data_IF_615592087661
#
_entry.id   IF_615592087661
#
_cell.length_a   1.000
_cell.length_b   1.000
_cell.length_c   1.000
_cell.angle_alpha   90.00
_cell.angle_beta   90.00
_cell.angle_gamma   90.00
#
_symmetry.space_group_name_H-M   'P 1'
#
loop_
_entity.id
_entity.type
_entity.pdbx_description
1 polymer ?
#
# COMPACT_ATOMS: atom_id res chain seq x y z
N UNK A 1 34.48 4.83 -16.31
CA UNK A 1 33.38 5.10 -16.79
C UNK A 1 32.41 5.12 -16.34
N UNK A 2 31.81 5.89 -15.24
CA UNK A 2 31.05 5.38 -14.25
C UNK A 2 29.04 5.80 -15.44
N UNK A 3 28.75 4.43 -15.64
CA UNK A 3 27.41 4.87 -16.34
C UNK A 3 25.99 5.54 -15.20
N UNK A 4 25.84 6.09 -15.13
CA UNK A 4 24.42 7.12 -14.45
C UNK A 4 23.68 6.86 -15.20
N UNK A 5 22.98 5.59 -14.53
CA UNK A 5 21.69 5.10 -14.84
C UNK A 5 20.81 6.15 -14.30
N UNK A 6 20.16 6.59 -15.37
CA UNK A 6 19.04 7.97 -15.15
C UNK A 6 18.19 6.84 -14.85
N UNK A 7 17.34 7.91 -13.54
CA UNK A 7 15.99 7.40 -13.08
C UNK A 7 14.70 7.81 -13.99
N UNK A 8 14.33 6.61 -14.37
CA UNK A 8 12.97 6.82 -15.57
C UNK A 8 12.07 6.74 -14.19
N UNK A 9 11.57 8.16 -14.23
CA UNK A 9 10.50 8.45 -13.80
C UNK A 9 9.47 8.55 -14.61
N UNK A 10 8.31 7.49 -14.44
CA UNK A 10 7.10 7.80 -14.64
C UNK A 10 6.09 8.21 -14.18
N UNK A 11 5.84 9.75 -14.77
CA UNK A 11 5.01 11.11 -14.37
C UNK A 11 3.80 10.29 -15.05
N UNK A 12 2.43 9.75 -13.99
CA UNK A 12 1.15 9.60 -14.48
C UNK A 12 0.58 10.66 -14.40
N UNK A 13 -0.34 10.76 -15.75
CA UNK A 13 -1.19 11.79 -16.32
C UNK A 13 -1.78 12.76 -15.35
N UNK A 14 -2.20 12.13 -13.71
CA UNK A 14 -2.53 12.89 -12.78
C UNK A 14 -1.79 13.34 -11.29
N UNK A 15 -0.57 12.99 -11.31
CA UNK A 15 0.33 12.90 -10.23
C UNK A 15 -0.09 12.37 -8.94
N UNK A 16 -1.08 11.55 -9.36
CA UNK A 16 -1.41 10.96 -7.73
C UNK A 16 -0.84 9.70 -7.15
N UNK A 17 -0.12 9.39 -8.14
CA UNK A 17 0.58 8.07 -7.95
C UNK A 17 2.25 8.06 -8.39
N UNK A 18 3.06 8.05 -7.43
CA UNK A 18 4.59 8.55 -7.99
C UNK A 18 5.17 7.01 -8.16
N UNK A 19 5.30 6.63 -9.35
CA UNK A 19 6.36 5.29 -9.68
C UNK A 19 7.77 5.70 -10.16
N UNK A 20 9.13 4.93 -9.83
CA UNK A 20 10.07 5.26 -10.19
C UNK A 20 10.85 4.24 -9.73
N UNK A 21 12.02 3.55 -10.51
CA UNK A 21 12.75 2.47 -10.20
C UNK A 21 14.34 3.09 -10.05
N UNK A 22 14.46 3.16 -8.55
CA UNK A 22 15.69 3.58 -8.15
C UNK A 22 16.24 2.28 -7.32
N UNK A 23 17.73 2.25 -8.12
CA UNK A 23 19.07 0.99 -7.60
C UNK A 23 18.06 0.05 -8.29
N UNK A 24 17.46 -1.14 -7.98
CA UNK A 24 16.98 -2.30 -7.99
C UNK A 24 15.80 -2.69 -7.78
N UNK A 25 15.08 -1.28 -7.23
CA UNK A 25 13.31 -0.73 -6.28
C UNK A 25 12.57 -0.19 -7.64
N UNK A 26 11.43 -0.79 -7.76
CA UNK A 26 9.95 -0.12 -7.79
C UNK A 26 9.52 0.26 -6.47
N UNK A 27 9.62 2.00 -6.57
CA UNK A 27 9.25 2.74 -5.40
C UNK A 27 7.40 3.36 -6.02
N UNK A 28 6.93 2.54 -5.44
CA UNK A 28 5.05 3.49 -5.24
C UNK A 28 5.01 4.24 -4.14
N UNK A 29 4.81 5.29 -4.47
CA UNK A 29 4.02 6.04 -3.26
C UNK A 29 2.68 6.70 -3.61
N UNK A 30 2.04 7.06 -2.89
CA UNK A 30 0.33 7.35 -2.73
C UNK A 30 0.42 8.60 -2.43
N UNK A 31 -0.11 9.57 -3.68
CA UNK A 31 0.15 11.06 -3.24
C UNK A 31 -0.89 11.90 -3.65
N UNK A 32 -1.21 11.31 -2.70
CA UNK A 32 -3.44 12.44 -2.55
C UNK A 32 -3.70 12.38 -1.61
N UNK A 33 -2.56 13.08 -0.59
CA UNK A 33 -2.17 13.31 1.01
C UNK A 33 -3.88 14.03 1.69
N UNK A 34 -4.02 15.13 0.12
CA UNK A 34 -5.31 15.59 0.52
C UNK A 34 -6.48 15.01 1.03
N UNK A 35 -6.92 14.17 0.26
CA UNK A 35 -8.21 12.58 0.47
C UNK A 35 -7.24 11.33 1.37
N UNK A 36 -6.08 11.74 1.94
CA UNK A 36 -5.58 10.38 2.60
C UNK A 36 -5.36 9.35 2.10
N UNK A 37 -4.80 10.09 0.95
CA UNK A 37 -4.52 8.71 -0.36
C UNK A 37 -5.96 7.71 -0.94
N UNK A 38 -7.08 8.33 -0.58
CA UNK A 38 -8.27 7.24 -1.04
C UNK A 38 -8.15 7.28 -2.38
N UNK A 39 -8.35 5.91 -3.14
CA UNK A 39 -7.88 5.07 -4.14
C UNK A 39 -9.16 6.14 -5.16
N UNK A 40 -8.75 6.31 -6.30
CA UNK A 40 -9.27 6.55 -7.65
C UNK A 40 -8.95 5.54 -8.42
N UNK A 41 -10.40 5.17 -9.89
CA UNK A 41 -9.68 4.45 -10.97
C UNK A 41 -8.75 5.06 -11.25
N UNK A 42 -8.36 5.53 -11.43
CA UNK A 42 -6.97 6.44 -12.07
C UNK A 42 -5.84 5.85 -11.42
N UNK A 43 -5.91 5.72 -10.17
CA UNK A 43 -4.87 5.42 -9.13
C UNK A 43 -4.45 4.07 -9.40
N UNK A 44 -5.77 3.29 -9.25
CA UNK A 44 -5.52 1.59 -9.19
C UNK A 44 -4.92 1.66 -11.04
N UNK A 45 -5.45 2.30 -11.95
CA UNK A 45 -4.50 1.87 -13.27
C UNK A 45 -3.03 2.27 -13.08
N UNK A 46 -2.64 3.39 -12.45
CA UNK A 46 -1.48 3.68 -12.95
C UNK A 46 -0.63 2.46 -11.83
N UNK A 47 -0.88 2.46 -10.81
CA UNK A 47 -0.32 1.05 -9.63
C UNK A 47 -0.05 -0.54 -10.46
N UNK A 48 -1.09 -0.39 -11.73
CA UNK A 48 -1.27 -1.99 -12.17
C UNK A 48 -0.17 -1.66 -13.41
N UNK A 49 -0.44 -0.35 -13.57
CA UNK A 49 0.43 -0.18 -15.00
C UNK A 49 1.91 -0.78 -14.47
N UNK A 50 2.82 0.43 -13.50
CA UNK A 50 3.51 0.25 -12.82
C UNK A 50 4.31 -1.33 -12.80
N UNK A 51 3.09 -2.16 -11.47
CA UNK A 51 3.52 -3.15 -11.49
C UNK A 51 3.92 -4.13 -12.85
N UNK A 52 2.74 -4.56 -13.53
CA UNK A 52 3.02 -5.07 -15.03
C UNK A 52 4.23 -4.51 -15.53
N UNK A 53 4.59 -3.30 -15.67
CA UNK A 53 6.14 -2.92 -16.35
C UNK A 53 7.34 -3.73 -15.64
N UNK A 54 7.03 -3.19 -14.93
CA UNK A 54 8.02 -4.21 -13.40
C UNK A 54 8.04 -5.48 -13.23
N UNK A 55 6.79 -5.98 -13.71
CA UNK A 55 7.08 -7.94 -13.44
C UNK A 55 8.05 -8.48 -14.44
N UNK A 56 8.30 -7.74 -15.39
CA UNK A 56 8.78 -8.18 -16.73
C UNK A 56 10.52 -7.32 -16.76
N UNK A 57 10.36 -6.51 -15.57
CA UNK A 57 12.13 -6.05 -15.84
C UNK A 57 12.84 -6.44 -14.63
N UNK A 58 13.90 -7.40 -15.24
CA UNK A 58 14.69 -7.97 -14.70
C UNK A 58 15.56 -7.27 -13.88
N UNK A 59 15.96 -5.81 -13.89
CA UNK A 59 16.62 -4.82 -13.33
C UNK A 59 15.64 -4.55 -11.86
N UNK A 60 14.35 -4.87 -12.33
CA UNK A 60 13.47 -4.29 -10.79
C UNK A 60 13.26 -5.57 -9.70
N UNK A 61 13.63 -6.23 -9.14
CA UNK A 61 14.05 -6.78 -7.75
C UNK A 61 13.31 -6.89 -7.06
N UNK A 62 12.38 -5.99 -6.00
CA UNK A 62 11.17 -6.21 -5.23
C UNK A 62 10.58 -4.40 -5.49
N UNK A 63 9.92 -4.67 -4.83
CA UNK A 63 8.95 -3.17 -5.33
C UNK A 63 8.44 -2.86 -3.80
N UNK A 64 8.23 -1.60 -3.29
CA UNK A 64 7.91 -1.01 -1.86
C UNK A 64 6.43 0.34 -2.26
N UNK A 65 5.81 -0.15 -1.12
CA UNK A 65 4.39 0.77 -0.99
C UNK A 65 4.92 1.77 0.02
N UNK A 66 4.60 3.00 -0.20
CA UNK A 66 4.40 3.98 1.09
C UNK A 66 3.03 5.05 0.45
N UNK A 67 2.38 5.91 2.00
CA UNK A 67 1.58 6.84 1.36
C UNK A 67 2.41 8.25 1.87
N UNK A 68 2.01 9.00 0.68
CA UNK A 68 2.75 10.59 0.74
C UNK A 68 1.98 11.49 2.03
N UNK A 69 2.26 11.77 2.88
CA UNK A 69 1.67 12.72 4.34
C UNK A 69 1.93 14.27 3.91
N UNK A 70 1.33 15.01 4.96
CA UNK A 70 1.67 16.46 5.00
C UNK A 70 2.29 16.23 6.14
N UNK A 71 2.97 17.84 6.31
CA UNK A 71 3.34 18.32 7.11
C UNK A 71 2.20 19.20 7.94
N UNK A 72 2.34 18.91 9.46
CA UNK A 72 1.22 19.49 10.30
C UNK A 72 1.00 21.26 10.13
N UNK A 73 3.07 21.37 10.02
CA UNK A 73 3.01 23.02 10.79
C UNK A 73 2.82 23.87 9.41
N UNK A 74 3.44 23.08 8.33
CA UNK A 74 3.92 23.90 7.00
C UNK A 74 2.79 23.36 5.92
N UNK A 75 1.82 22.41 6.07
CA UNK A 75 1.12 21.85 5.09
C UNK A 75 1.57 21.43 4.17
N UNK A 76 2.78 21.44 3.90
CA UNK A 76 4.09 20.76 2.94
C UNK A 76 3.87 19.16 2.79
N UNK A 77 4.19 18.40 1.79
CA UNK A 77 4.38 17.46 1.37
C UNK A 77 5.41 16.83 2.57
N UNK A 78 4.99 15.75 3.28
CA UNK A 78 5.41 14.94 4.33
C UNK A 78 6.02 13.44 3.35
N UNK A 79 7.19 12.80 3.62
CA UNK A 79 7.64 11.77 2.97
C UNK A 79 6.99 10.26 3.35
N UNK A 80 5.88 10.90 4.67
CA UNK A 80 5.27 9.12 4.98
C UNK A 80 4.12 10.25 5.63
N UNK A 81 2.64 9.70 5.96
CA UNK A 81 1.60 10.06 6.44
C UNK A 81 0.47 8.70 5.76
N UNK A 82 -0.29 8.74 6.49
CA UNK A 82 -1.67 8.09 5.95
C UNK A 82 -1.29 7.08 4.67
N UNK A 83 -1.35 5.65 4.54
CA UNK A 83 -0.88 4.94 3.44
C UNK A 83 -2.12 4.97 2.57
N UNK A 84 -3.33 4.56 3.16
CA UNK A 84 -4.12 4.64 1.93
C UNK A 84 -5.69 4.61 2.88
N UNK A 85 -6.43 5.67 2.64
CA UNK A 85 -8.14 5.02 3.81
C UNK A 85 -8.91 4.80 2.83
N UNK A 86 -8.62 4.04 1.97
CA UNK A 86 -9.74 3.06 1.15
C UNK A 86 -9.91 3.59 -0.28
N UNK A 87 -11.12 3.07 -1.32
CA UNK A 87 -11.35 3.65 -2.39
C UNK A 87 -12.13 5.32 -1.83
N UNK A 88 -12.29 6.36 -2.87
CA UNK A 88 -12.80 7.37 -2.75
C UNK A 88 -14.37 7.26 -2.81
N UNK A 89 -15.10 7.17 -1.50
CA UNK A 89 -16.68 6.75 -1.16
C UNK A 89 -17.39 8.29 -1.80
N UNK A 90 -16.64 8.98 -1.90
CA UNK A 90 -17.24 10.51 -2.36
C UNK A 90 -17.89 10.23 -3.98
N UNK A 91 -16.61 9.95 -4.14
CA UNK A 91 -16.82 9.51 -5.88
C UNK A 91 -17.94 8.54 -6.20
N UNK A 92 -17.83 7.58 -5.46
CA UNK A 92 -18.87 6.12 -5.25
C UNK A 92 -20.15 6.77 -4.90
N UNK A 93 -20.57 7.26 -4.18
CA UNK A 93 -21.81 7.77 -4.30
C UNK A 93 -22.47 8.74 -5.24
N UNK A 94 -21.38 9.24 -5.63
CA UNK A 94 -21.69 10.53 -6.89
C UNK A 94 -21.94 9.80 -7.89
N UNK A 95 -21.30 8.68 -8.43
CA UNK A 95 -21.37 7.52 -9.51
C UNK A 95 -22.52 6.98 -9.43
N UNK A 96 -22.83 6.03 -8.22
CA UNK A 96 -23.84 5.31 -7.75
C UNK A 96 -25.20 6.47 -8.52
N UNK A 97 -25.80 7.42 -7.79
CA UNK A 97 -26.43 8.61 -7.90
C UNK A 97 -26.56 8.72 -9.63
N UNK A 98 -25.67 8.98 -10.45
CA UNK A 98 -25.22 9.37 -11.49
C UNK A 98 -26.02 7.85 -12.93
N UNK A 99 -25.82 6.70 -11.74
CA UNK A 99 -25.77 5.38 -12.93
C UNK A 99 -24.44 5.66 -13.80
N UNK A 100 -23.11 6.00 -13.63
CA UNK A 100 -21.92 6.28 -13.93
C UNK A 100 -21.23 4.90 -14.20
N UNK A 101 -21.21 3.81 -15.36
CA UNK A 101 -20.63 2.37 -15.40
C UNK A 101 -18.98 2.91 -14.91
N UNK A 102 -18.09 3.47 -14.43
CA UNK A 102 -17.02 3.34 -14.15
C UNK A 102 -16.90 3.29 -12.40
N UNK A 103 -18.27 3.18 -12.12
CA UNK A 103 -18.50 2.50 -10.36
C UNK A 103 -17.59 0.78 -10.67
N UNK A 104 -18.30 0.45 -11.99
CA UNK A 104 -18.93 -0.99 -11.81
C UNK A 104 -16.93 -1.39 -11.97
N UNK A 105 -16.04 -0.73 -13.16
CA UNK A 105 -15.12 -0.25 -13.72
C UNK A 105 -13.85 -0.52 -12.37
N UNK A 106 -14.38 0.05 -11.17
CA UNK A 106 -13.52 0.67 -10.12
C UNK A 106 -13.22 -0.59 -9.34
N UNK A 107 -14.36 -1.37 -9.02
CA UNK A 107 -14.16 -2.36 -8.63
C UNK A 107 -13.83 -3.67 -8.99
N UNK A 108 -14.08 -3.91 -10.26
CA UNK A 108 -12.99 -4.82 -10.80
C UNK A 108 -12.04 -4.73 -11.31
N UNK A 109 -11.55 -2.95 -11.79
CA UNK A 109 -9.84 -3.12 -11.57
C UNK A 109 -9.44 -2.90 -10.23
N UNK A 110 -9.77 -2.38 -9.56
CA UNK A 110 -9.63 -2.60 -7.94
C UNK A 110 -9.00 -3.92 -7.62
N UNK A 111 -10.03 -4.98 -7.67
CA UNK A 111 -9.85 -6.30 -7.01
C UNK A 111 -8.83 -7.27 -8.01
N UNK A 112 -8.74 -6.35 -9.18
CA UNK A 112 -7.85 -7.31 -10.36
C UNK A 112 -6.11 -6.55 -9.66
N UNK A 113 -6.19 -5.47 -9.08
CA UNK A 113 -4.61 -4.71 -9.06
C UNK A 113 -4.64 -5.94 -7.84
N UNK A 114 -5.50 -5.84 -6.70
CA UNK A 114 -5.17 -6.74 -5.22
C UNK A 114 -4.59 -8.27 -5.84
N UNK A 115 -5.59 -9.11 -6.75
CA UNK A 115 -4.58 -10.41 -7.12
C UNK A 115 -3.70 -10.30 -7.93
N UNK A 116 -3.23 -9.10 -8.47
CA UNK A 116 -1.60 -8.89 -9.15
C UNK A 116 -1.07 -8.80 -7.14
N UNK A 117 -1.17 -7.88 -6.66
CA UNK A 117 -0.30 -7.52 -5.64
C UNK A 117 0.41 -8.82 -4.79
N UNK A 118 -1.06 -9.82 -4.73
CA UNK A 118 -1.25 -10.85 -3.97
C UNK A 118 -0.05 -12.20 -5.05
N UNK A 119 -0.02 -12.24 -6.17
CA UNK A 119 0.27 -13.09 -6.94
C UNK A 119 1.64 -12.81 -7.51
N UNK A 120 2.22 -11.36 -7.19
CA UNK A 120 3.24 -10.74 -7.74
C UNK A 120 4.22 -11.76 -7.47
N UNK A 121 5.27 -12.09 -8.58
CA UNK A 121 6.42 -12.77 -8.56
C UNK A 121 7.62 -12.39 -8.31
N UNK A 122 7.88 -11.02 -7.74
CA UNK A 122 8.83 -10.05 -6.54
C UNK A 122 8.49 -9.96 -5.54
N UNK A 123 9.10 -10.12 -4.48
CA UNK A 123 8.87 -9.30 -3.08
C UNK A 123 8.43 -7.93 -3.07
N UNK A 124 7.18 -7.79 -2.80
CA UNK A 124 6.44 -6.67 -2.06
C UNK A 124 6.39 -6.06 -0.75
N UNK A 125 6.44 -4.90 -0.01
CA UNK A 125 6.75 -4.13 1.04
C UNK A 125 6.01 -3.02 0.88
N UNK A 126 4.65 -3.05 1.93
CA UNK A 126 4.08 -1.88 2.41
C UNK A 126 4.37 -1.40 3.57
N UNK A 127 4.59 -0.29 3.80
CA UNK A 127 5.09 1.06 4.52
C UNK A 127 3.50 1.36 5.34
N UNK A 128 2.79 0.65 6.06
CA UNK A 128 1.60 1.21 6.64
C UNK A 128 1.69 1.97 7.81
N UNK A 129 1.89 3.33 7.38
CA UNK A 129 2.01 4.53 8.24
C UNK A 129 0.53 4.83 8.52
N UNK A 130 0.22 5.47 9.49
CA UNK A 130 -0.92 6.30 9.55
C UNK A 130 -2.29 5.52 9.57
N UNK A 131 -3.14 6.71 8.49
CA UNK A 131 -4.49 5.45 8.08
C UNK A 131 -4.17 4.34 7.01
N UNK A 132 -5.13 2.91 7.87
CA UNK A 132 -5.12 1.72 6.05
C UNK A 132 -6.04 1.46 6.73
N UNK A 133 -6.84 1.50 5.61
CA UNK A 133 -8.59 1.20 5.61
C UNK A 133 -9.09 0.57 4.26
N UNK A 134 -10.22 0.00 4.66
CA UNK A 134 -10.52 -0.79 3.39
C UNK A 134 -9.75 -0.73 1.59
N UNK A 135 -9.51 -0.42 0.97
CA UNK A 135 -8.41 -0.82 0.05
C UNK A 135 -7.36 -0.46 -0.14
N UNK A 136 -6.90 0.02 0.94
CA UNK A 136 -5.71 0.67 1.18
C UNK A 136 -5.25 -1.03 2.01
N UNK A 137 -6.22 -1.44 2.71
CA UNK A 137 -5.97 -2.88 3.20
C UNK A 137 -5.95 -3.67 2.23
N UNK A 138 -6.25 -3.82 1.15
CA UNK A 138 -6.17 -4.39 0.23
C UNK A 138 -4.93 -4.62 -0.62
N UNK A 139 -4.48 -3.73 -1.06
CA UNK A 139 -3.01 -2.80 -1.48
C UNK A 139 -2.10 -3.51 -0.69
N UNK A 140 -2.10 -3.66 1.33
CA UNK A 140 -1.26 -3.94 1.77
C UNK A 140 -1.21 -4.73 2.48
N UNK A 141 -2.53 -6.21 2.39
CA UNK A 141 -2.49 -7.30 2.88
C UNK A 141 -1.61 -8.14 1.47
N UNK A 142 -1.74 -7.66 0.14
CA UNK A 142 -1.46 -8.25 -0.16
C UNK A 142 0.10 -8.21 -0.44
N UNK A 143 0.56 -7.51 0.25
CA UNK A 143 1.82 -7.48 -0.28
C UNK A 143 2.80 -8.71 0.72
N UNK A 144 3.90 -9.43 0.39
CA UNK A 144 4.85 -10.23 1.12
C UNK A 144 5.50 -9.94 2.20
N UNK A 145 5.35 -8.33 2.64
CA UNK A 145 5.94 -7.99 4.20
C UNK A 145 5.22 -6.44 4.39
N UNK A 146 5.22 -6.32 5.31
CA UNK A 146 3.97 -5.63 5.67
C UNK A 146 4.43 -4.64 7.24
N UNK A 147 4.59 -3.54 7.00
CA UNK A 147 5.87 -2.67 7.98
C UNK A 147 4.62 -1.59 9.01
N UNK A 148 4.20 -1.37 10.11
CA UNK A 148 3.34 -0.56 10.44
C UNK A 148 4.02 -0.16 11.44
N UNK A 149 3.63 1.23 12.36
CA UNK A 149 4.18 2.35 13.26
C UNK A 149 2.93 2.70 14.43
N UNK A 150 3.68 3.40 15.23
CA UNK A 150 2.89 3.67 16.37
C UNK A 150 1.93 4.79 16.29
N UNK A 151 1.94 5.44 15.07
CA UNK A 151 0.51 6.03 14.37
C UNK A 151 -0.54 5.07 13.00
N UNK A 152 -0.03 3.98 13.18
CA UNK A 152 -1.16 2.94 12.23
C UNK A 152 -2.31 3.05 13.26
N UNK A 153 -3.39 3.08 11.89
CA UNK A 153 -4.67 3.38 12.46
C UNK A 153 -5.61 1.99 11.38
N UNK A 154 -5.57 0.70 11.69
CA UNK A 154 -6.28 -0.32 10.72
C UNK A 154 -7.58 -0.64 10.72
N UNK A 155 -8.15 -0.99 9.95
CA UNK A 155 -9.22 -1.47 10.01
C UNK A 155 -10.00 -1.78 8.57
N UNK A 156 -11.09 -2.52 8.59
CA UNK A 156 -12.48 -2.52 7.17
C UNK A 156 -13.60 -2.38 8.11
N UNK A 157 -13.67 -0.65 7.54
CA UNK A 157 -15.02 -0.07 8.46
C UNK A 157 -15.96 -0.69 6.97
N UNK A 158 -15.76 -1.20 6.14
CA UNK A 158 -17.35 -1.68 5.05
C UNK A 158 -18.48 -1.40 5.69
N UNK A 159 -18.52 -2.27 7.07
CA UNK A 159 -19.76 -2.80 7.48
C UNK A 159 -20.75 -1.37 8.14
N UNK A 160 -20.05 -0.18 8.33
CA UNK A 160 -20.14 1.03 8.65
C UNK A 160 -20.67 1.88 7.40
N UNK A 161 -20.53 1.53 6.18
CA UNK A 161 -21.24 1.88 5.27
C UNK A 161 -22.63 1.07 4.45
N UNK A 162 -22.78 -0.05 5.27
CA UNK A 162 -23.46 -0.74 4.26
C UNK A 162 -23.15 -1.81 3.18
N UNK A 163 -21.65 -2.16 3.30
CA UNK A 163 -20.78 -2.93 2.83
C UNK A 163 -19.66 -4.44 3.33
N UNK A 164 -19.24 -5.09 2.97
CA UNK A 164 -18.86 -6.22 3.66
C UNK A 164 -17.27 -5.66 3.37
N UNK A 165 -16.46 -6.44 4.24
CA UNK A 165 -14.51 -6.73 3.79
C UNK A 165 -14.39 -7.15 2.72
N UNK A 166 -14.06 -6.35 1.45
CA UNK A 166 -13.72 -6.83 0.27
C UNK A 166 -12.86 -6.78 0.27
N UNK A 167 -11.69 -6.51 -0.88
CA UNK A 167 -10.35 -6.13 -1.34
C UNK A 167 -9.30 -7.54 -0.60
N UNK A 168 -9.98 -9.09 -0.63
CA UNK A 168 -9.29 -10.12 -0.01
C UNK A 168 -9.66 -10.20 1.59
N UNK A 169 -10.33 -9.38 1.84
CA UNK A 169 -10.79 -8.76 3.52
C UNK A 169 -11.48 -10.37 4.18
N UNK A 170 -11.87 -11.34 3.51
CA UNK A 170 -12.43 -12.32 3.93
C UNK A 170 -11.08 -13.67 3.85
N UNK A 171 -10.23 -13.50 3.23
CA UNK A 171 -8.58 -14.09 3.13
C UNK A 171 -7.72 -13.64 4.41
N UNK A 172 -7.57 -12.28 4.09
CA UNK A 172 -6.95 -12.47 5.53
C UNK A 172 -7.35 -11.86 6.69
N UNK A 173 -8.21 -11.86 7.10
CA UNK A 173 -9.02 -11.78 8.03
C UNK A 173 -9.29 -13.29 9.14
N UNK A 174 -9.43 -13.82 7.58
CA UNK A 174 -9.66 -15.59 8.54
C UNK A 174 -8.81 -16.06 8.48
N UNK A 175 -7.69 -15.11 8.75
CA UNK A 175 -6.37 -16.20 9.06
C UNK A 175 -5.34 -15.23 10.81
N UNK A 176 -6.45 -14.15 11.09
CA UNK A 176 -6.25 -13.60 12.57
C UNK A 176 -6.54 -14.91 13.49
N UNK A 177 -5.63 -14.58 15.09
CA UNK A 177 -5.72 -15.48 15.46
C UNK A 177 -7.40 -15.72 16.29
N UNK A 178 -7.76 -17.24 16.63
CA UNK A 178 -9.25 -17.11 17.34
C UNK A 178 -10.60 -16.23 16.48
N UNK A 179 -10.90 -15.78 17.47
CA UNK A 179 -12.21 -14.93 16.13
C UNK A 179 -12.05 -13.58 16.06
N UNK A 180 -10.79 -13.39 16.16
CA UNK A 180 -10.55 -11.51 15.70
C UNK A 180 -10.70 -11.26 14.55
N UNK A 181 -10.88 -11.97 13.36
CA UNK A 181 -10.81 -11.74 12.07
C UNK A 181 -12.67 -11.24 11.79
N UNK A 182 -13.05 -12.17 12.36
CA UNK A 182 -14.67 -11.51 12.27
C UNK A 182 -15.30 -10.75 13.43
N UNK A 183 -14.57 -10.33 14.41
CA UNK A 183 -14.82 -9.93 14.96
C UNK A 183 -14.34 -7.87 13.99
N UNK A 184 -13.37 -8.05 13.50
CA UNK A 184 -12.69 -6.81 13.28
C UNK A 184 -13.91 -6.61 11.46
N UNK A 185 -14.25 -7.54 11.27
CA UNK A 185 -15.08 -7.96 9.98
C UNK A 185 -16.47 -6.98 10.27
N UNK A 186 -17.00 -7.59 11.54
CA UNK A 186 -18.57 -7.66 11.90
C UNK A 186 -18.76 -5.80 12.58
N UNK A 187 -17.26 -5.46 13.30
CA UNK A 187 -16.89 -4.09 13.89
C UNK A 187 -17.05 -3.06 13.02
N UNK A 188 -16.00 -3.13 12.19
CA UNK A 188 -14.84 -2.24 11.33
C UNK A 188 -13.97 -1.39 12.68
N UNK A 189 -13.77 -2.27 13.83
CA UNK A 189 -13.03 -1.71 14.39
C UNK A 189 -11.52 -1.35 14.14
N UNK A 190 -10.84 0.01 14.78
CA UNK A 190 -9.73 0.28 14.70
C UNK A 190 -8.98 0.40 15.24
N UNK A 191 -7.79 -0.78 14.69
CA UNK A 191 -6.44 -1.25 15.81
C UNK A 191 -5.23 -0.47 15.75
N UNK A 192 -4.07 -0.54 16.45
CA UNK A 192 -3.38 -0.23 16.43
C UNK A 192 -1.84 -0.65 15.74
N UNK A 193 -0.51 -0.37 15.66
CA UNK A 193 -0.11 -1.05 14.79
C UNK A 193 0.72 -2.05 15.95
N UNK A 194 0.62 -2.57 16.97
CA UNK A 194 1.33 -3.55 17.64
C UNK A 194 0.20 -4.13 17.70
N UNK A 195 -1.65 -4.23 17.81
CA UNK A 195 -2.40 -5.27 17.23
C UNK A 195 -2.18 -5.70 16.33
N UNK A 196 -2.06 -4.99 15.05
CA UNK A 196 -1.52 -5.82 14.18
C UNK A 196 -0.96 -6.80 13.68
N UNK A 197 0.85 -6.56 14.16
CA UNK A 197 1.55 -7.22 14.56
C UNK A 197 0.84 -8.50 14.93
N UNK A 198 0.35 -8.35 16.59
CA UNK A 198 -0.10 -9.64 17.15
C UNK A 198 -1.09 -10.39 16.73
N UNK A 199 -1.71 -10.00 15.47
CA UNK A 199 -2.76 -10.29 14.95
C UNK A 199 -2.78 -10.96 13.29
N UNK A 200 -1.15 -10.92 13.41
CA UNK A 200 -0.66 -11.52 12.01
C UNK A 200 -0.89 -10.58 10.92
N UNK A 201 -1.72 -9.06 10.82
CA UNK A 201 -2.35 -8.47 9.99
C UNK A 201 -0.48 -7.26 9.14
N UNK A 202 0.34 -7.46 10.39
CA UNK A 202 1.77 -6.89 10.09
C UNK A 202 2.46 -7.71 10.28
N UNK A 203 3.95 -7.54 10.00
CA UNK A 203 5.18 -8.49 9.88
C UNK A 203 6.12 -7.82 10.61
N UNK A 204 6.21 -6.59 10.70
CA UNK A 204 7.03 -5.83 11.74
C UNK A 204 6.55 -4.56 12.37
N UNK A 205 6.79 -3.91 12.97
CA UNK A 205 6.56 -2.75 14.14
C UNK A 205 8.34 -1.88 13.62
N UNK A 206 7.69 -0.80 13.52
CA UNK A 206 8.92 0.25 13.43
C UNK A 206 8.60 2.16 13.89
N UNK A 207 9.31 2.60 14.64
CA UNK A 207 9.00 4.03 14.87
C UNK A 207 8.97 4.74 13.43
N UNK A 208 7.65 5.56 13.46
CA UNK A 208 7.91 6.35 12.82
C UNK A 208 8.61 7.25 11.98
N UNK A 209 9.53 7.82 13.11
CA UNK A 209 10.69 8.36 12.90
C UNK A 209 11.64 7.76 12.20
N UNK A 210 11.69 6.52 12.33
CA UNK A 210 12.82 5.73 10.81
C UNK A 210 12.41 5.41 9.81
N UNK A 211 11.18 5.67 9.61
CA UNK A 211 10.66 5.61 7.97
C UNK A 211 11.63 5.68 6.86
N UNK A 212 11.26 7.19 7.20
CA UNK A 212 12.15 8.28 6.05
C UNK A 212 13.50 7.81 5.82
N UNK A 213 14.49 7.35 6.75
CA UNK A 213 15.49 6.77 6.59
C UNK A 213 15.62 5.08 6.10
N UNK A 214 14.79 4.58 6.54
CA UNK A 214 14.52 2.76 6.03
C UNK A 214 14.20 3.56 4.27
N UNK A 215 13.29 3.43 4.42
CA UNK A 215 12.77 4.17 2.67
C UNK A 215 14.12 3.89 2.18
N UNK A 216 14.95 5.38 2.14
CA UNK A 216 15.86 5.81 1.64
C UNK A 216 17.06 4.39 1.39
N UNK A 217 17.55 3.83 2.73
CA UNK A 217 18.38 2.51 2.80
C UNK A 217 18.08 1.94 1.69
N UNK A 218 16.58 0.86 1.87
CA UNK A 218 16.53 0.27 0.95
C UNK A 218 16.47 0.59 -0.35
N UNK A 219 16.13 1.95 -0.83
CA UNK A 219 16.50 2.23 -2.40
C UNK A 219 17.94 2.31 -2.69
N UNK A 220 18.98 2.30 -1.74
CA UNK A 220 20.09 2.76 -1.54
C UNK A 220 20.80 1.09 -1.81
N UNK A 221 20.28 -0.11 -1.36
CA UNK A 221 20.86 -1.22 -1.07
C UNK A 221 21.05 -1.78 -2.39
N UNK A 222 22.40 -2.09 -2.67
CA UNK A 222 22.58 -2.87 -4.19
C UNK A 222 22.60 -4.61 -3.44
N UNK A 223 20.76 -4.88 -4.17
CA UNK A 223 20.35 -6.28 -4.20
C UNK A 223 20.90 -6.77 -5.23
N UNK A 224 21.61 -8.35 -5.13
CA UNK A 224 21.55 -9.08 -5.80
C UNK A 224 20.97 -9.97 -6.56
N UNK A 225 19.81 -10.35 -6.02
CA UNK A 225 18.61 -11.12 -6.24
C UNK A 225 17.02 -10.82 -5.63
N UNK A 226 16.13 -11.14 -5.80
CA UNK A 226 14.56 -11.07 -5.57
C UNK A 226 15.03 -11.77 -3.93
N UNK A 227 15.65 -12.88 -3.95
CA UNK A 227 15.34 -13.84 -2.27
C UNK A 227 16.62 -12.93 -1.74
N UNK A 228 18.01 -12.06 -2.35
CA UNK A 228 18.90 -11.65 -1.29
C UNK A 228 17.70 -10.08 -0.85
N UNK A 229 16.93 -9.54 -0.96
CA UNK A 229 15.81 -8.70 -1.50
C UNK A 229 15.13 -8.76 -0.33
N UNK A 230 14.16 -9.84 -0.55
CA UNK A 230 13.44 -10.45 0.77
C UNK A 230 13.91 -10.43 2.07
N UNK A 231 15.33 -11.29 2.06
CA UNK A 231 15.93 -11.73 3.03
C UNK A 231 16.67 -10.46 4.11
N UNK A 232 16.82 -9.33 3.25
CA UNK A 232 17.56 -7.61 3.58
C UNK A 232 16.02 -6.98 4.65
N UNK A 233 15.33 -7.34 3.87
CA UNK A 233 14.04 -6.51 4.05
C UNK A 233 13.14 -7.40 5.60
N UNK A 234 13.41 -8.57 5.35
CA UNK A 234 13.14 -9.25 6.77
C UNK A 234 13.67 -9.15 8.01
N UNK A 235 15.48 -9.35 7.47
CA UNK A 235 15.69 -8.86 8.69
C UNK A 235 16.02 -7.51 9.31
N UNK A 236 15.65 -6.49 8.36
CA UNK A 236 15.84 -5.05 8.83
C UNK A 236 14.17 -4.76 9.49
N UNK A 237 13.23 -5.01 9.41
CA UNK A 237 11.58 -4.83 9.36
C UNK A 237 11.32 -6.15 10.28
N UNK A 238 11.50 -7.17 10.61
CA UNK A 238 10.68 -8.06 11.29
C UNK A 238 11.53 -8.79 12.51
N UNK A 239 12.65 -7.90 12.79
CA UNK A 239 13.55 -8.38 14.37
C UNK A 239 12.82 -7.83 15.54
#
# INVERSE_FOLDING_TARGET
MVNSHKTQAHNHAHGHVLSEVQGRLGLITLNRSKALNALSLAMVRDITAALLAWREDDNVLAVAFRGMGKDKATGDSAPFGSFCAGGDIRYFHQAALAGDPTLEDFFTEEYTLNHLIHTYSKPTLAFMDGIVMGGGMGIAQGCSLRVVTERTKMAMPETNIGLFPDVGGGYFLSRCPGHVGEYLALTGEVIGGRQAVAWGLADGYVESQKLNRMWHTLAETPFESGAAAERWIATEFIA
#
